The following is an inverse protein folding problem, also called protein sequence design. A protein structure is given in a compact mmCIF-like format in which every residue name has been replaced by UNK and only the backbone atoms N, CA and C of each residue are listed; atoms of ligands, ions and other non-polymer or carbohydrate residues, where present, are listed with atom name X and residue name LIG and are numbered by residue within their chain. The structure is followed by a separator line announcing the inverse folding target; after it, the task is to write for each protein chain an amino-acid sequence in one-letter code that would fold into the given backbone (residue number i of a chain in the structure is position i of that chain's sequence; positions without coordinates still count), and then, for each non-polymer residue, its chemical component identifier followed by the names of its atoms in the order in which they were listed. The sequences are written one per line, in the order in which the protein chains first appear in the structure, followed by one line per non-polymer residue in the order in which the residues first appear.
data_IF_821399747890
#
_entry.id   IF_821399747890
#
_cell.length_a   1.000
_cell.length_b   1.000
_cell.length_c   1.000
_cell.angle_alpha   90.00
_cell.angle_beta   90.00
_cell.angle_gamma   90.00
#
_symmetry.space_group_name_H-M   'P 1'
#
loop_
_entity.id
_entity.type
_entity.pdbx_description
1 polymer ?
#
# COMPACT_ATOMS: atom_id res chain seq x y z
N UNK A 1 21.00 7.08 12.89
CA UNK A 1 21.87 7.04 11.73
C UNK A 1 23.12 6.05 12.09
N UNK A 2 23.78 4.97 11.50
CA UNK A 2 24.71 3.99 12.51
C UNK A 2 25.39 3.58 11.10
N UNK A 3 26.61 2.87 11.06
CA UNK A 3 27.20 2.19 10.48
C UNK A 3 27.28 0.64 10.59
N UNK A 4 26.53 -0.01 9.32
CA UNK A 4 26.57 -1.57 9.70
C UNK A 4 27.62 -2.12 9.27
N UNK A 5 28.08 -3.55 9.55
CA UNK A 5 28.90 -4.37 9.54
C UNK A 5 29.85 -4.58 8.37
N UNK A 6 28.84 -4.36 7.40
CA UNK A 6 29.49 -3.76 6.49
C UNK A 6 30.30 -2.47 5.63
N UNK A 7 29.85 -1.64 6.78
CA UNK A 7 30.50 -0.48 6.44
C UNK A 7 29.72 0.84 5.47
N UNK A 8 28.36 0.21 5.45
CA UNK A 8 27.60 1.09 5.16
C UNK A 8 26.75 2.23 5.88
N UNK A 9 26.88 3.64 5.63
CA UNK A 9 26.00 4.02 6.17
C UNK A 9 24.56 3.85 6.19
N UNK A 10 23.53 3.94 7.41
CA UNK A 10 21.96 3.48 7.37
C UNK A 10 21.27 4.24 8.03
N UNK A 11 20.25 5.19 7.71
CA UNK A 11 19.61 5.58 7.37
C UNK A 11 18.20 5.19 8.00
N UNK A 12 17.97 4.92 9.29
CA UNK A 12 16.65 4.01 9.77
C UNK A 12 15.59 4.85 10.37
N UNK A 13 14.40 5.28 10.01
CA UNK A 13 13.51 5.89 10.45
C UNK A 13 11.94 5.16 10.94
N UNK A 14 11.04 5.74 10.86
CA UNK A 14 9.60 5.68 11.67
C UNK A 14 8.90 6.76 10.88
N UNK A 15 8.22 7.12 10.70
CA UNK A 15 6.69 7.86 10.65
C UNK A 15 5.44 7.76 10.96
N UNK A 16 4.78 8.30 11.83
CA UNK A 16 3.48 7.96 11.49
C UNK A 16 2.59 9.50 11.69
N UNK A 17 1.56 9.35 10.88
CA UNK A 17 0.66 10.62 10.64
C UNK A 17 -0.87 9.96 10.50
N UNK A 18 -1.78 10.91 10.55
CA UNK A 18 -3.16 10.97 10.62
C UNK A 18 -3.98 11.88 9.19
N UNK A 19 -3.80 10.86 8.17
CA UNK A 19 -4.61 11.72 7.11
C UNK A 19 -6.36 11.08 7.24
N UNK A 20 -6.44 12.17 6.52
CA UNK A 20 -8.37 11.94 5.77
C UNK A 20 -8.14 11.54 5.06
N UNK A 21 -9.49 10.27 4.76
CA UNK A 21 -9.39 10.10 3.27
C UNK A 21 -10.82 9.40 3.29
N UNK A 22 -11.33 9.74 1.69
CA UNK A 22 -12.43 9.59 1.34
C UNK A 22 -12.73 7.71 1.47
N UNK A 23 -13.53 7.21 1.47
CA UNK A 23 -13.97 5.99 1.62
C UNK A 23 -14.98 5.86 0.17
N UNK A 24 -13.69 4.63 -0.31
CA UNK A 24 -14.34 4.67 -1.71
C UNK A 24 -15.75 3.72 -1.72
N UNK A 25 -16.20 3.02 -0.84
CA UNK A 25 -17.50 2.24 -0.56
C UNK A 25 -18.62 3.22 -0.69
N UNK A 26 -18.77 4.31 0.09
CA UNK A 26 -19.94 5.17 0.79
C UNK A 26 -19.90 6.52 0.72
N UNK A 27 -17.87 6.82 0.26
CA UNK A 27 -18.14 8.52 -0.21
C UNK A 27 -17.72 9.66 0.99
N UNK A 28 -18.00 8.68 2.20
CA UNK A 28 -17.42 9.70 3.41
C UNK A 28 -16.45 10.12 4.19
N UNK A 29 -15.69 10.49 4.70
CA UNK A 29 -14.44 11.08 4.92
C UNK A 29 -14.50 10.38 5.78
N UNK A 30 -12.86 9.86 6.43
CA UNK A 30 -12.63 8.85 7.33
C UNK A 30 -11.16 9.12 7.96
N UNK A 31 -10.85 8.90 9.22
CA UNK A 31 -9.20 9.06 9.31
C UNK A 31 -8.60 7.82 9.52
N UNK A 32 -7.33 7.73 8.69
CA UNK A 32 -6.39 7.11 9.32
C UNK A 32 -5.56 7.14 9.33
N UNK A 33 -4.40 6.13 10.20
CA UNK A 33 -3.06 6.49 10.52
C UNK A 33 -2.72 5.26 9.46
N UNK A 34 -1.86 6.59 9.22
CA UNK A 34 -0.17 5.52 8.23
C UNK A 34 0.99 5.72 9.01
N UNK A 35 1.65 4.58 9.32
CA UNK A 35 2.78 4.12 9.77
C UNK A 35 3.63 3.58 8.80
N UNK A 36 5.13 4.09 8.86
CA UNK A 36 6.08 3.78 7.84
C UNK A 36 7.25 3.57 8.59
N UNK A 37 8.19 2.47 8.21
CA UNK A 37 9.04 2.18 8.32
C UNK A 37 9.99 1.89 7.37
N UNK A 38 11.60 2.88 7.16
CA UNK A 38 12.10 2.89 6.25
C UNK A 38 13.93 2.28 6.65
N UNK A 39 14.41 2.25 6.04
CA UNK A 39 16.20 1.80 6.01
C UNK A 39 16.66 2.23 5.08
N UNK A 40 17.09 3.76 4.54
CA UNK A 40 18.03 4.06 3.34
C UNK A 40 19.74 3.74 3.91
N UNK A 41 20.12 3.86 2.76
CA UNK A 41 21.37 3.77 2.77
C UNK A 41 22.02 4.92 1.55
N UNK A 42 22.97 5.85 1.76
CA UNK A 42 23.12 7.55 1.55
C UNK A 42 23.62 6.68 0.05
N UNK A 43 24.09 6.85 -1.71
CA UNK A 43 24.57 6.82 -2.13
C UNK A 43 25.53 7.72 -3.11
N UNK A 44 26.24 7.86 -3.75
CA UNK A 44 26.37 9.15 -4.54
C UNK A 44 26.03 9.10 -5.70
N UNK A 45 25.41 7.86 -6.05
CA UNK A 45 25.22 7.75 -7.77
C UNK A 45 24.29 6.15 -7.78
N UNK A 46 23.56 5.75 -8.86
CA UNK A 46 22.49 4.67 -8.86
C UNK A 46 23.10 3.74 -9.35
N UNK A 47 24.31 4.17 -9.93
CA UNK A 47 25.33 2.69 -9.91
C UNK A 47 25.94 2.19 -9.23
N UNK A 48 25.87 2.97 -7.69
CA UNK A 48 26.00 2.20 -6.69
C UNK A 48 24.93 1.24 -5.66
N UNK A 49 23.59 1.55 -6.44
CA UNK A 49 22.73 1.12 -5.81
C UNK A 49 22.46 -0.65 -5.98
N UNK A 50 23.18 -1.04 -7.38
CA UNK A 50 22.87 -2.30 -7.23
C UNK A 50 23.81 -3.29 -6.77
N UNK A 51 24.79 -2.32 -5.89
CA UNK A 51 26.25 -3.19 -4.90
C UNK A 51 25.33 -3.45 -3.47
N UNK A 52 24.01 -2.64 -3.13
CA UNK A 52 23.43 -2.53 -2.15
C UNK A 52 22.39 -3.92 -1.01
N UNK A 53 23.00 -4.45 -0.45
CA UNK A 53 21.90 -5.10 -0.02
C UNK A 53 20.38 -4.92 -0.04
N UNK A 54 19.16 -5.64 -0.25
CA UNK A 54 18.66 -5.33 -0.52
C UNK A 54 17.59 -5.36 0.54
N UNK A 55 17.73 -4.91 1.71
CA UNK A 55 17.24 -4.89 3.04
C UNK A 55 17.33 -3.06 2.99
N UNK A 56 18.49 -2.46 2.51
CA UNK A 56 18.25 -0.85 2.54
C UNK A 56 17.99 -0.32 1.24
N UNK A 57 17.18 0.65 0.93
CA UNK A 57 16.75 1.27 -0.42
C UNK A 57 17.79 3.07 -0.06
N UNK A 58 18.38 2.45 -1.66
CA UNK A 58 19.31 3.68 -1.95
C UNK A 58 18.86 5.23 -2.22
N UNK A 59 19.51 5.70 -1.57
CA UNK A 59 18.89 7.14 -1.36
C UNK A 59 19.87 8.17 -1.93
N UNK A 60 19.86 9.00 -2.98
CA UNK A 60 20.96 9.75 -3.51
C UNK A 60 21.44 10.93 -2.67
N UNK A 61 22.47 11.35 -2.46
CA UNK A 61 23.09 12.67 -1.81
C UNK A 61 23.31 14.01 -2.77
N UNK A 62 23.00 15.33 -2.54
CA UNK A 62 23.69 16.17 -3.76
C UNK A 62 24.80 16.59 -3.44
N UNK A 63 25.53 17.51 -4.41
CA UNK A 63 26.72 17.70 -4.67
C UNK A 63 27.30 18.13 -3.48
N UNK A 64 26.58 18.34 -2.26
CA UNK A 64 27.10 18.79 -1.15
C UNK A 64 27.10 17.62 0.10
N UNK A 65 26.84 16.47 -0.06
CA UNK A 65 25.92 15.23 0.45
C UNK A 65 25.07 15.66 1.20
N UNK A 66 23.65 16.28 1.16
CA UNK A 66 22.55 16.68 2.09
C UNK A 66 21.87 15.52 1.31
N UNK A 67 21.11 14.86 2.18
CA UNK A 67 19.93 14.23 1.56
C UNK A 67 18.21 15.35 1.87
N UNK A 68 17.53 15.12 0.93
CA UNK A 68 16.41 15.67 0.90
C UNK A 68 15.66 14.53 2.21
N UNK A 69 15.77 14.97 3.20
CA UNK A 69 15.02 14.13 4.17
C UNK A 69 13.46 14.14 3.92
N UNK A 70 13.05 15.61 4.03
CA UNK A 70 11.64 15.71 3.78
C UNK A 70 10.98 15.24 2.67
N UNK A 71 11.24 15.29 1.45
CA UNK A 71 11.17 14.66 0.41
C UNK A 71 11.07 13.04 0.92
N UNK A 72 12.74 12.37 1.31
CA UNK A 72 11.82 11.29 1.29
C UNK A 72 11.07 10.30 2.03
N UNK A 73 10.70 11.23 3.49
CA UNK A 73 9.45 10.88 4.31
C UNK A 73 8.43 11.00 3.40
N UNK A 74 7.81 12.12 2.70
CA UNK A 74 6.52 12.13 1.55
C UNK A 74 6.46 10.86 0.89
N UNK A 75 7.15 10.80 -0.15
CA UNK A 75 7.50 9.96 -0.56
C UNK A 75 7.12 8.05 0.06
N UNK A 76 7.59 8.03 1.32
CA UNK A 76 7.19 6.87 1.77
C UNK A 76 5.80 7.17 2.59
N UNK A 77 5.36 8.06 2.67
CA UNK A 77 4.14 8.10 3.01
C UNK A 77 2.72 8.29 2.09
N UNK A 78 3.20 8.22 0.80
CA UNK A 78 2.26 8.48 -0.43
C UNK A 78 2.19 7.13 -0.96
N UNK A 79 3.36 5.70 -0.70
CA UNK A 79 3.35 4.97 -0.55
C UNK A 79 2.84 3.88 0.25
N UNK A 80 2.59 4.36 1.62
CA UNK A 80 1.39 3.72 2.37
C UNK A 80 0.32 4.04 2.03
N UNK A 81 -0.01 4.93 1.21
CA UNK A 81 -1.64 5.66 1.10
C UNK A 81 -2.25 4.15 0.59
N UNK A 82 -3.15 3.61 1.05
CA UNK A 82 -3.98 2.50 0.81
C UNK A 82 -4.96 3.07 -0.51
N UNK A 83 -4.57 1.88 -1.55
CA UNK A 83 -4.83 1.96 -3.67
C UNK A 83 -6.02 2.01 -3.01
N UNK A 84 -7.40 1.02 -2.34
CA UNK A 84 -8.37 1.52 -2.17
C UNK A 84 -8.86 1.96 -0.56
N UNK A 85 -8.86 2.94 0.14
CA UNK A 85 -9.21 3.95 0.69
C UNK A 85 -10.66 3.23 1.35
N UNK A 86 -10.95 2.46 2.53
CA UNK A 86 -11.73 2.00 3.13
C UNK A 86 -12.57 2.03 4.77
N UNK A 87 -13.30 2.72 5.00
CA UNK A 87 -13.61 2.30 6.73
C UNK A 87 -13.89 1.01 6.92
N UNK A 88 -13.87 0.43 7.79
CA UNK A 88 -14.48 -0.93 8.43
C UNK A 88 -16.16 -0.64 7.71
N UNK A 89 -16.25 -2.21 8.00
CA UNK A 89 -18.25 -2.27 7.37
C UNK A 89 -19.18 -1.72 8.28
N UNK A 90 -18.41 -1.90 9.79
CA UNK A 90 -19.35 -1.55 10.85
C UNK A 90 -19.63 -0.22 10.83
N UNK A 91 -18.58 0.62 10.31
CA UNK A 91 -18.86 1.82 10.27
C UNK A 91 -19.38 3.15 8.58
N UNK A 92 -19.30 1.95 8.20
CA UNK A 92 -19.44 2.36 6.68
C UNK A 92 -21.43 1.95 6.45
N UNK A 93 -21.59 3.18 6.02
CA UNK A 93 -23.23 3.46 5.37
C UNK A 93 -23.61 2.24 4.33
N UNK A 94 -22.45 1.89 3.63
CA UNK A 94 -22.97 0.67 2.20
C UNK A 94 -22.66 -0.50 3.01
N UNK A 95 -23.38 -1.22 3.15
CA UNK A 95 -22.65 -2.66 3.72
C UNK A 95 -22.38 -3.52 2.45
N UNK A 96 -21.32 -4.15 2.69
CA UNK A 96 -20.28 -4.69 2.20
C UNK A 96 -21.62 -6.03 1.41
N UNK A 97 -22.90 -6.26 1.59
CA UNK A 97 -23.68 -7.15 0.89
C UNK A 97 -24.36 -6.81 0.11
N UNK A 98 -24.43 -7.70 -1.06
CA UNK A 98 -25.18 -7.49 -2.50
C UNK A 98 -25.62 -6.38 -2.78
N UNK A 99 -25.30 -5.05 -3.57
CA UNK A 99 -25.91 -4.13 -4.27
C UNK A 99 -26.25 -5.02 -5.52
N UNK A 100 -27.63 -5.31 -5.18
CA UNK A 100 -27.88 -5.82 -6.82
C UNK A 100 -28.56 -4.94 -7.41
N UNK A 101 -27.79 -4.37 -8.56
CA UNK A 101 -28.52 -3.42 -9.41
C UNK A 101 -29.32 -4.27 -10.65
N UNK A 102 -30.60 -3.96 -10.50
CA UNK A 102 -31.55 -4.32 -11.72
C UNK A 102 -32.26 -5.67 -11.75
N UNK A 103 -33.28 -6.07 -12.22
CA UNK A 103 -34.21 -7.21 -12.32
C UNK A 103 -33.15 -7.92 -13.30
N UNK A 104 -32.74 -9.15 -13.20
CA UNK A 104 -32.24 -10.05 -14.39
C UNK A 104 -33.44 -10.55 -14.79
N UNK A 105 -34.08 -10.54 -16.40
CA UNK A 105 -34.72 -10.86 -16.88
C UNK A 105 -35.04 -12.24 -16.74
N UNK A 106 -36.21 -13.22 -16.10
CA UNK A 106 -35.93 -14.49 -15.82
C UNK A 106 -35.31 -15.52 -16.71
N UNK A 107 -35.44 -15.07 -18.00
CA UNK A 107 -34.90 -15.66 -19.22
C UNK A 107 -33.05 -16.13 -19.02
N UNK A 108 -32.70 -15.10 -18.38
CA UNK A 108 -31.21 -14.79 -18.23
C UNK A 108 -31.04 -16.12 -16.66
N UNK A 109 -31.85 -16.29 -15.57
CA UNK A 109 -31.68 -16.27 -14.41
C UNK A 109 -31.82 -18.17 -14.82
N UNK A 110 -32.28 -18.65 -15.69
CA UNK A 110 -32.54 -20.12 -15.76
C UNK A 110 -31.19 -20.48 -16.79
N UNK A 111 -30.45 -19.88 -17.57
CA UNK A 111 -29.18 -20.47 -17.83
C UNK A 111 -28.62 -20.94 -16.50
N UNK A 112 -28.18 -22.30 -16.84
CA UNK A 112 -26.64 -22.82 -16.22
C UNK A 112 -26.22 -22.34 -15.77
N UNK A 113 -25.11 -22.27 -14.66
CA UNK A 113 -24.03 -21.66 -14.40
C UNK A 113 -23.24 -22.35 -14.93
N UNK A 114 -22.21 -22.08 -15.79
CA UNK A 114 -21.00 -23.10 -16.38
C UNK A 114 -20.03 -23.14 -15.44
N UNK A 115 -20.16 -22.55 -14.69
CA UNK A 115 -19.26 -23.00 -13.24
C UNK A 115 -19.29 -24.13 -12.19
N UNK A 116 -20.98 -24.86 -12.48
CA UNK A 116 -21.33 -25.46 -11.66
C UNK A 116 -20.52 -27.02 -11.51
N UNK A 117 -20.15 -27.03 -12.29
CA UNK A 117 -19.09 -28.27 -12.39
C UNK A 117 -17.78 -28.03 -11.83
N UNK A 118 -17.34 -27.00 -11.12
CA UNK A 118 -16.49 -26.80 -10.05
C UNK A 118 -16.61 -27.14 -8.98
N UNK A 119 -18.09 -26.99 -8.59
CA UNK A 119 -18.33 -27.56 -7.44
C UNK A 119 -18.01 -29.51 -6.62
N UNK A 120 -17.98 -29.52 -8.05
CA UNK A 120 -17.51 -31.28 -7.60
C UNK A 120 -15.87 -31.50 -7.77
N UNK A 121 -15.28 -30.07 -8.22
CA UNK A 121 -13.89 -30.59 -7.29
C UNK A 121 -13.31 -30.66 -5.87
N UNK A 122 -14.17 -29.96 -5.26
CA UNK A 122 -14.04 -29.70 -3.56
C UNK A 122 -14.48 -31.08 -2.85
N UNK A 123 -14.68 -32.28 -3.41
CA UNK A 123 -14.49 -33.49 -2.69
C UNK A 123 -13.49 -34.67 -3.37
N UNK A 124 -12.26 -33.99 -3.06
CA UNK A 124 -11.41 -34.98 -2.65
C UNK A 124 -10.52 -34.73 -1.26
#
# INVERSE_FOLDING_TARGET
FYIDPQKLVVMKGQVQVDVELECQRCGEPFKQTLECHFMYSPVANWDQADDLPEIYEPIEFNEFGEIDLLGAVEDELILALPLVPMHSSEHCEVSAHEQVFGELPEELAKKPNPFAVLANLKQK
#
